data_IF_121220732946
#
_entry.id   IF_121220732946
#
_cell.length_a   1.000
_cell.length_b   1.000
_cell.length_c   1.000
_cell.angle_alpha   90.00
_cell.angle_beta   90.00
_cell.angle_gamma   90.00
#
_symmetry.space_group_name_H-M   'P 1'
#
loop_
_entity.id
_entity.type
_entity.pdbx_description
1 polymer ?
#
# COMPACT_ATOMS: atom_id res chain seq x y z
N UNK A 1 -16.47 2.91 13.52
CA UNK A 1 -15.10 2.40 13.56
C UNK A 1 -14.76 1.30 12.13
N UNK A 2 -14.97 0.49 11.62
CA UNK A 2 -15.08 -0.42 10.40
C UNK A 2 -15.34 1.07 9.01
N UNK A 3 -16.15 1.67 9.04
CA UNK A 3 -16.43 2.44 7.76
C UNK A 3 -15.10 3.48 7.96
N UNK A 4 -14.48 3.96 8.68
CA UNK A 4 -13.05 4.96 8.43
C UNK A 4 -12.01 4.03 7.96
N UNK A 5 -11.69 2.67 8.31
CA UNK A 5 -10.51 1.92 7.95
C UNK A 5 -11.32 1.36 6.62
N UNK A 6 -12.27 1.29 6.13
CA UNK A 6 -12.84 1.28 5.00
C UNK A 6 -12.51 2.69 4.13
N UNK A 7 -12.63 3.60 4.18
CA UNK A 7 -12.27 5.22 3.44
C UNK A 7 -10.94 5.22 2.98
N UNK A 8 -10.23 4.85 4.35
CA UNK A 8 -8.70 4.83 4.25
C UNK A 8 -8.45 4.03 2.87
N UNK A 9 -8.07 2.77 2.99
CA UNK A 9 -8.27 1.55 2.07
C UNK A 9 -8.51 2.03 0.74
N UNK A 10 -10.05 2.46 0.36
CA UNK A 10 -10.41 3.25 -0.85
C UNK A 10 -9.97 4.56 -1.14
N UNK A 11 -9.12 5.19 -0.13
CA UNK A 11 -8.57 6.61 -0.51
C UNK A 11 -7.24 6.14 -1.08
N UNK A 12 -6.69 5.26 -0.22
CA UNK A 12 -5.35 4.37 -0.86
C UNK A 12 -5.35 4.15 -2.02
N UNK A 13 -6.24 3.10 -2.67
CA UNK A 13 -6.17 2.19 -3.68
C UNK A 13 -6.49 3.54 -5.10
N UNK A 14 -7.84 4.52 -4.39
CA UNK A 14 -7.72 6.00 -5.49
C UNK A 14 -6.62 6.14 -5.92
N UNK A 15 -5.43 6.46 -4.91
CA UNK A 15 -4.54 7.37 -4.66
C UNK A 15 -3.22 6.55 -5.93
N UNK A 16 -3.51 5.52 -5.87
CA UNK A 16 -1.96 4.68 -6.37
C UNK A 16 -2.75 4.13 -8.01
N UNK A 17 -3.87 3.94 -8.03
CA UNK A 17 -4.18 3.83 -9.34
C UNK A 17 -4.08 5.83 -10.43
N UNK A 18 -4.75 6.73 -9.65
CA UNK A 18 -4.22 8.24 -10.01
C UNK A 18 -3.18 8.37 -10.17
N UNK A 19 -2.01 8.55 -9.40
CA UNK A 19 -0.48 8.29 -9.82
C UNK A 19 -0.24 7.81 -10.85
N UNK A 20 -0.91 6.53 -11.32
CA UNK A 20 -0.35 5.66 -12.59
C UNK A 20 -0.93 6.00 -13.62
N UNK A 21 -2.24 6.44 -13.54
CA UNK A 21 -3.04 7.37 -14.83
C UNK A 21 -2.03 8.78 -14.79
N UNK A 22 -1.69 9.22 -14.36
CA UNK A 22 -0.39 11.04 -14.03
C UNK A 22 0.55 10.42 -14.09
N UNK A 23 1.11 9.44 -14.61
CA UNK A 23 2.40 9.21 -14.82
C UNK A 23 3.46 9.67 -13.90
N UNK A 24 3.16 9.65 -12.82
CA UNK A 24 4.02 9.86 -11.25
C UNK A 24 5.24 9.23 -11.66
N UNK A 25 6.30 9.85 -11.21
CA UNK A 25 7.83 9.00 -10.95
C UNK A 25 7.17 7.53 -10.12
N UNK A 26 8.32 6.53 -11.14
CA UNK A 26 7.98 4.97 -10.29
C UNK A 26 8.60 5.19 -8.85
N UNK A 27 9.52 6.19 -8.19
CA UNK A 27 9.67 6.58 -7.16
C UNK A 27 8.55 6.68 -6.08
N UNK A 28 6.75 6.83 -6.55
CA UNK A 28 6.10 7.20 -5.66
C UNK A 28 5.44 5.93 -5.18
N UNK A 29 6.07 4.79 -6.38
CA UNK A 29 5.45 3.30 -5.62
C UNK A 29 5.35 3.19 -4.38
N UNK A 30 7.23 2.83 -3.64
CA UNK A 30 7.65 2.54 -2.52
C UNK A 30 7.52 3.67 -1.56
N UNK A 31 7.22 4.56 -2.07
CA UNK A 31 6.57 5.81 -0.72
C UNK A 31 5.32 5.35 -0.18
N UNK A 32 4.20 5.35 -1.53
CA UNK A 32 2.55 5.12 -1.33
C UNK A 32 2.87 3.77 -0.62
N UNK A 33 3.36 2.47 -1.11
CA UNK A 33 3.48 1.16 -0.40
C UNK A 33 3.80 1.44 1.32
N UNK A 34 4.83 2.56 1.72
CA UNK A 34 4.36 2.53 3.35
C UNK A 34 2.99 2.71 4.07
N UNK A 35 2.41 4.31 2.97
CA UNK A 35 1.54 4.28 4.16
C UNK A 35 -0.03 2.91 3.68
N UNK A 36 0.50 2.10 2.38
CA UNK A 36 -0.48 1.11 2.77
C UNK A 36 0.21 0.02 3.68
N UNK A 37 1.13 -0.22 4.25
CA UNK A 37 1.89 -0.91 4.90
C UNK A 37 1.34 -0.45 6.66
N UNK A 38 1.16 0.85 6.75
CA UNK A 38 0.78 1.47 8.08
C UNK A 38 -0.62 1.15 8.15
N UNK A 39 -0.90 1.11 7.05
CA UNK A 39 -2.62 0.87 6.85
C UNK A 39 -3.29 -0.76 7.44
N UNK A 40 -2.10 -1.24 6.84
CA UNK A 40 -2.66 -3.19 7.11
C UNK A 40 -2.32 -3.20 8.31
N UNK A 41 -1.24 -2.50 8.87
CA UNK A 41 -0.70 -2.67 10.27
C UNK A 41 -1.68 -2.10 11.46
N UNK A 42 -2.38 -1.16 11.24
CA UNK A 42 -3.48 -0.32 11.76
C UNK A 42 -4.42 -1.51 11.91
N UNK A 43 -5.06 -1.80 10.76
CA UNK A 43 -6.08 -2.83 10.19
C UNK A 43 -6.09 -3.82 11.07
N UNK A 44 -4.76 -4.56 11.25
CA UNK A 44 -4.53 -6.02 12.53
C UNK A 44 -3.84 -5.59 12.73
N UNK A 45 -4.36 -4.78 13.75
CA UNK A 45 -3.00 -3.97 14.92
C UNK A 45 -2.96 -5.26 15.72
N UNK A 46 -4.07 -5.78 16.65
CA UNK A 46 -4.28 -6.97 17.55
C UNK A 46 -3.25 -8.52 17.28
N UNK A 47 -3.02 -8.52 15.76
CA UNK A 47 -1.86 -9.58 15.03
C UNK A 47 -0.24 -9.05 15.84
N UNK A 48 -0.25 -7.73 15.09
CA UNK A 48 1.11 -6.68 14.83
C UNK A 48 1.58 -6.38 16.33
N UNK A 49 0.30 -6.28 17.53
CA UNK A 49 0.81 -6.16 18.67
C UNK A 49 1.90 -6.74 19.71
N UNK A 50 1.53 -8.57 19.26
CA UNK A 50 1.77 -9.42 19.89
C UNK A 50 3.65 -9.24 19.70
N UNK A 51 4.15 -9.13 18.41
CA UNK A 51 5.33 -8.89 17.29
C UNK A 51 5.85 -7.58 18.05
N UNK A 52 5.18 -6.75 18.20
CA UNK A 52 5.87 -5.44 18.63
C UNK A 52 6.09 -5.12 19.76
N UNK A 53 5.65 -6.17 20.46
CA UNK A 53 6.22 -6.72 22.33
C UNK A 53 7.05 -7.34 21.92
N UNK A 54 7.00 -8.39 21.47
CA UNK A 54 8.61 -9.50 21.76
C UNK A 54 9.89 -8.74 20.59
N UNK A 55 9.73 -7.93 20.24
CA UNK A 55 10.83 -6.77 19.25
C UNK A 55 12.06 -8.00 18.91
N UNK A 56 11.49 -9.34 18.31
CA UNK A 56 12.52 -10.07 17.71
C UNK A 56 13.00 -10.03 16.16
N UNK A 57 14.05 -10.49 15.91
CA UNK A 57 14.11 -10.88 14.38
C UNK A 57 13.21 -10.61 13.49
N UNK A 58 11.82 -11.45 13.92
CA UNK A 58 10.63 -12.22 13.61
C UNK A 58 10.14 -10.65 13.26
N UNK A 59 9.93 -9.56 13.78
CA UNK A 59 9.32 -8.09 13.65
C UNK A 59 9.98 -8.00 12.28
N UNK A 60 11.09 -7.36 12.14
CA UNK A 60 12.10 -6.87 10.99
C UNK A 60 11.19 -7.84 9.60
N UNK A 61 11.82 -8.83 10.20
CA UNK A 61 11.11 -9.82 9.04
C UNK A 61 9.93 -9.55 8.43
N UNK A 62 9.11 -9.77 8.89
CA UNK A 62 7.57 -10.03 9.20
C UNK A 62 6.99 -8.44 8.37
N UNK A 63 8.07 -7.29 8.77
CA UNK A 63 7.49 -6.35 8.52
C UNK A 63 8.02 -5.62 7.08
N UNK A 64 9.14 -6.56 6.75
CA UNK A 64 9.71 -6.77 5.70
C UNK A 64 8.58 -6.74 4.17
N UNK A 65 8.63 -8.37 4.85
CA UNK A 65 7.63 -9.20 3.63
C UNK A 65 6.32 -8.32 3.73
N UNK A 66 5.94 -7.48 4.33
CA UNK A 66 4.81 -6.67 4.20
C UNK A 66 4.64 -5.95 3.49
N UNK A 67 5.85 -5.04 3.47
CA UNK A 67 6.15 -4.04 2.89
C UNK A 67 6.94 -4.17 1.39
N UNK A 68 6.94 -5.40 1.18
CA UNK A 68 6.95 -6.01 -0.32
C UNK A 68 6.06 -6.66 -0.83
N UNK A 69 5.07 -7.24 -0.17
CA UNK A 69 3.80 -7.27 -0.90
C UNK A 69 2.72 -6.17 -0.98
N UNK A 70 2.61 -4.96 0.28
CA UNK A 70 2.18 -3.84 -0.46
C UNK A 70 2.73 -3.07 -1.66
N UNK A 71 4.20 -3.15 -1.70
CA UNK A 71 4.89 -2.45 -3.00
C UNK A 71 4.56 -2.87 -4.03
N UNK A 72 4.61 -4.63 -4.57
CA UNK A 72 3.63 -5.34 -5.27
C UNK A 72 2.12 -5.05 -5.57
N UNK A 73 1.67 -4.73 -4.74
CA UNK A 73 0.18 -4.53 -4.82
C UNK A 73 0.16 -3.00 -5.34
N UNK A 74 0.59 -2.18 -4.42
CA UNK A 74 0.92 -0.57 -4.77
C UNK A 74 1.30 -0.27 -6.58
N UNK A 75 2.46 -1.22 -6.95
CA UNK A 75 3.01 -1.27 -8.54
C UNK A 75 1.71 -1.72 -9.62
N UNK A 76 0.79 -3.07 -8.80
CA UNK A 76 -0.23 -3.09 -9.96
C UNK A 76 -1.44 -2.47 -10.13
N UNK A 77 -1.58 -1.20 -9.01
CA UNK A 77 -2.63 -0.41 -8.92
C UNK A 77 -2.24 1.08 -10.24
N UNK A 78 -0.80 0.92 -9.66
CA UNK A 78 -0.16 1.70 -10.91
C UNK A 78 0.11 1.85 -11.84
N UNK A 79 -0.16 0.45 -12.46
CA UNK A 79 -0.03 -0.29 -14.15
C UNK A 79 -1.08 -0.02 -14.10
N UNK A 80 -2.51 -0.28 -13.43
CA UNK A 80 -3.68 -0.43 -13.98
C UNK A 80 -3.77 0.70 -13.96
N UNK A 81 -3.77 2.07 -13.76
CA UNK A 81 -3.81 3.69 -13.90
C UNK A 81 -3.09 3.99 -14.93
N UNK A 82 -2.01 3.62 -15.19
CA UNK A 82 -0.90 4.08 -16.46
C UNK A 82 -1.50 3.33 -17.25
N UNK A 83 -1.31 2.00 -17.25
CA UNK A 83 -2.82 1.37 -18.39
C UNK A 83 -3.72 2.02 -19.02
N UNK A 84 -5.12 2.24 -18.34
CA UNK A 84 -5.85 3.19 -18.44
C UNK A 84 -5.72 4.71 -18.80
N UNK A 85 -4.60 5.35 -18.52
CA UNK A 85 -4.30 6.67 -18.99
C UNK A 85 -4.01 6.18 -20.50
N UNK A 86 -3.42 5.49 -21.07
CA UNK A 86 -2.78 4.60 -22.52
C UNK A 86 -4.48 4.57 -23.10
N UNK A 87 -4.88 3.99 -22.94
CA UNK A 87 -6.30 3.85 -23.76
C UNK A 87 -6.96 5.33 -23.79
N UNK A 88 -6.84 6.09 -23.01
CA UNK A 88 -7.40 7.45 -23.22
C UNK A 88 -6.75 8.79 -23.88
N UNK A 89 -5.55 8.38 -24.19
CA UNK A 89 -4.38 8.91 -24.73
C UNK A 89 -4.18 8.73 -26.53
N UNK A 90 -5.21 7.50 -27.05
CA UNK A 90 -4.93 6.97 -28.16
C UNK A 90 -6.64 7.87 -28.87
#
# INVERSE_FOLDING_TARGET
MNFIKGLLGVGLLASAIYMGFANFPLWSVPALSLFFTAAYIQGKWYLWNRLFQQQNRQLYQSLLVTYLIQTVLVFVFYLLGSGVARLFTR
#
